data_IF_613182295849
#
_entry.id   IF_613182295849
#
_cell.length_a   1.000
_cell.length_b   1.000
_cell.length_c   1.000
_cell.angle_alpha   90.00
_cell.angle_beta   90.00
_cell.angle_gamma   90.00
#
_symmetry.space_group_name_H-M   'P 1'
#
loop_
_entity.id
_entity.type
_entity.pdbx_description
1 polymer ?
#
# COMPACT_ATOMS: atom_id res chain seq x y z
N UNK A 1 -22.10 7.58 -14.44
CA UNK A 1 -22.23 6.14 -14.20
C UNK A 1 -22.25 6.32 -12.48
N UNK A 2 -23.02 5.21 -12.08
CA UNK A 2 -23.05 5.28 -10.52
C UNK A 2 -22.26 3.94 -9.94
N UNK A 3 -21.38 4.39 -8.93
CA UNK A 3 -20.23 3.37 -8.43
C UNK A 3 -20.50 3.19 -7.25
N UNK A 4 -20.51 2.23 -6.33
CA UNK A 4 -20.70 1.66 -5.02
C UNK A 4 -19.21 0.74 -4.68
N UNK A 5 -18.76 1.29 -3.67
CA UNK A 5 -17.36 0.64 -2.96
C UNK A 5 -17.99 0.25 -1.86
N UNK A 6 -17.47 -0.71 -1.36
CA UNK A 6 -17.92 -1.56 -0.27
C UNK A 6 -16.27 -1.72 0.52
N UNK A 7 -15.82 -1.20 1.47
CA UNK A 7 -14.48 -1.49 1.98
C UNK A 7 -14.37 -0.92 3.69
N UNK A 8 -13.81 -2.04 4.85
CA UNK A 8 -13.34 -1.06 5.86
C UNK A 8 -12.00 0.04 5.91
N UNK A 9 -11.59 0.05 4.47
CA UNK A 9 -9.81 0.94 4.24
C UNK A 9 -10.41 2.03 4.20
N UNK A 10 -11.82 2.23 3.98
CA UNK A 10 -12.30 4.16 3.72
C UNK A 10 -12.95 4.55 5.11
N UNK A 11 -12.78 4.03 6.04
CA UNK A 11 -12.94 4.46 7.58
C UNK A 11 -12.19 5.42 7.91
N UNK A 12 -10.88 5.53 7.13
CA UNK A 12 -9.54 6.26 7.36
C UNK A 12 -10.13 7.82 5.72
N UNK A 13 -10.25 8.90 6.56
CA UNK A 13 -10.44 10.22 5.57
C UNK A 13 -9.40 10.20 4.27
N UNK A 14 -7.58 9.90 4.70
CA UNK A 14 -7.04 10.11 3.82
C UNK A 14 -7.09 8.86 2.67
N UNK A 15 -7.15 7.57 3.30
CA UNK A 15 -7.66 6.40 1.85
C UNK A 15 -8.85 7.18 1.14
N UNK A 16 -9.47 7.60 0.65
CA UNK A 16 -10.45 8.45 0.09
C UNK A 16 -10.40 8.77 -0.99
N UNK A 17 -8.96 9.84 -0.98
CA UNK A 17 -9.33 10.61 -2.04
C UNK A 17 -9.35 10.35 -3.99
N UNK A 18 -8.40 9.07 -3.89
CA UNK A 18 -8.76 8.30 -5.23
C UNK A 18 -10.33 8.28 -5.64
N UNK A 19 -11.24 8.05 -4.88
CA UNK A 19 -12.55 7.69 -4.86
C UNK A 19 -13.63 9.61 -5.45
N UNK A 20 -13.11 10.05 -4.43
CA UNK A 20 -13.35 11.90 -4.43
C UNK A 20 -12.71 11.91 -5.83
N UNK A 21 -11.36 12.20 -6.25
CA UNK A 21 -10.57 12.20 -7.89
C UNK A 21 -11.88 11.60 -8.69
N UNK A 22 -12.22 10.45 -8.04
CA UNK A 22 -13.08 9.53 -9.44
C UNK A 22 -14.03 10.21 -10.09
N UNK A 23 -14.84 10.69 -8.90
CA UNK A 23 -16.06 11.50 -8.32
C UNK A 23 -16.31 12.49 -9.45
N UNK A 24 -15.22 13.59 -9.66
CA UNK A 24 -14.87 14.27 -10.36
C UNK A 24 -14.22 14.57 -11.97
N UNK A 25 -14.07 13.48 -12.01
CA UNK A 25 -13.08 13.02 -13.50
C UNK A 25 -14.16 13.50 -14.55
N UNK A 26 -15.62 12.48 -14.77
CA UNK A 26 -16.99 13.44 -15.53
C UNK A 26 -17.73 13.76 -14.65
N UNK A 27 -18.84 14.34 -15.69
CA UNK A 27 -19.91 14.84 -14.87
C UNK A 27 -20.78 14.19 -14.14
N UNK A 28 -21.20 13.09 -14.67
CA UNK A 28 -22.11 11.73 -15.08
C UNK A 28 -21.85 10.48 -14.00
N UNK A 29 -20.55 10.84 -13.01
CA UNK A 29 -20.14 9.76 -12.14
C UNK A 29 -20.55 10.33 -10.88
N UNK A 30 -20.78 9.21 -9.89
CA UNK A 30 -21.66 9.72 -8.70
C UNK A 30 -21.25 7.94 -7.76
N UNK A 31 -20.14 8.73 -6.78
CA UNK A 31 -19.54 7.33 -6.32
C UNK A 31 -19.76 7.37 -4.78
N UNK A 32 -20.24 6.36 -4.11
CA UNK A 32 -20.95 6.03 -3.19
C UNK A 32 -19.95 4.87 -2.12
N UNK A 33 -19.27 5.51 -1.17
CA UNK A 33 -18.30 4.39 -0.75
C UNK A 33 -19.29 4.01 1.08
N UNK A 34 -19.39 2.70 1.19
CA UNK A 34 -19.74 2.11 1.98
C UNK A 34 -18.67 1.41 3.15
N UNK A 35 -18.70 1.98 4.14
CA UNK A 35 -17.87 1.73 4.95
C UNK A 35 -18.83 0.89 6.52
N UNK A 36 -17.95 0.12 7.49
CA UNK A 36 -18.44 -0.41 9.13
C UNK A 36 -18.60 0.80 9.53
N UNK A 37 -19.80 1.00 10.20
CA UNK A 37 -19.79 2.09 11.01
C UNK A 37 -19.42 2.11 12.02
N UNK A 38 -18.85 1.07 12.47
CA UNK A 38 -17.48 0.94 13.58
C UNK A 38 -16.73 -0.30 13.28
N UNK A 39 -15.16 0.27 12.94
CA UNK A 39 -14.59 -0.74 12.99
C UNK A 39 -13.08 -0.95 13.90
N UNK A 40 -12.48 -1.66 14.36
CA UNK A 40 -11.19 -1.80 15.23
C UNK A 40 -10.13 -2.00 14.14
N UNK A 41 -9.35 -0.82 13.56
CA UNK A 41 -8.73 -1.29 12.67
C UNK A 41 -7.11 -1.81 13.99
N UNK A 42 -6.74 -2.81 12.97
CA UNK A 42 -5.13 -3.59 13.36
C UNK A 42 -4.23 -2.59 13.51
N UNK A 43 -3.17 -2.92 14.13
CA UNK A 43 -2.06 -2.62 14.21
C UNK A 43 -2.01 -1.11 15.36
N UNK A 44 -1.15 -0.29 15.36
CA UNK A 44 -1.08 0.37 16.95
C UNK A 44 -2.24 1.04 17.34
N UNK A 45 -2.95 1.63 16.33
CA UNK A 45 -4.51 2.18 16.49
C UNK A 45 -5.35 0.95 17.41
N UNK A 46 -5.53 0.41 18.76
CA UNK A 46 -6.30 -0.14 19.25
C UNK A 46 -7.89 0.54 19.56
N UNK A 47 -8.24 1.05 18.89
CA UNK A 47 -9.48 1.86 19.09
C UNK A 47 -10.05 1.36 18.63
N UNK A 48 -11.61 1.35 18.78
CA UNK A 48 -13.06 1.70 17.68
C UNK A 48 -12.89 2.68 17.18
N UNK A 49 -13.04 2.61 15.77
CA UNK A 49 -13.21 3.89 15.24
C UNK A 49 -14.75 3.88 14.40
N UNK A 50 -15.59 4.91 14.75
CA UNK A 50 -16.72 5.57 14.36
C UNK A 50 -16.88 5.90 13.21
N UNK A 51 -17.25 5.99 11.67
CA UNK A 51 -17.59 6.32 10.92
C UNK A 51 -18.37 7.70 10.75
N UNK A 52 -18.97 8.61 10.38
CA UNK A 52 -20.04 9.17 9.93
C UNK A 52 -19.97 9.45 8.75
N UNK A 53 -21.62 9.58 8.49
CA UNK A 53 -21.81 10.08 7.02
C UNK A 53 -20.74 11.41 6.61
N UNK A 54 -20.51 11.82 5.36
CA UNK A 54 -19.92 12.24 4.62
C UNK A 54 -20.44 12.61 3.61
N UNK A 55 -20.27 13.80 2.72
CA UNK A 55 -20.69 14.23 1.37
C UNK A 55 -20.16 15.22 0.67
N UNK A 56 -19.80 14.89 -0.46
CA UNK A 56 -18.91 16.15 -1.26
C UNK A 56 -18.98 16.24 -2.63
N UNK A 57 -20.15 16.95 -3.12
CA UNK A 57 -20.53 16.47 -5.06
C UNK A 57 -21.26 15.59 -4.41
N UNK A 58 -20.68 14.83 -5.86
CA UNK A 58 -21.14 13.39 -6.36
C UNK A 58 -20.48 12.62 -5.58
N UNK A 59 -19.32 13.01 -4.61
CA UNK A 59 -18.89 11.51 -3.87
C UNK A 59 -19.93 11.42 -2.38
N UNK A 60 -19.71 10.38 -1.69
CA UNK A 60 -20.31 10.35 -0.55
C UNK A 60 -19.89 9.10 0.19
N UNK A 61 -19.65 8.99 1.83
CA UNK A 61 -19.50 7.71 2.38
C UNK A 61 -20.49 7.60 3.21
N UNK A 62 -21.00 6.60 3.11
CA UNK A 62 -22.50 5.77 3.61
C UNK A 62 -21.95 5.05 4.99
N UNK A 63 -22.09 5.27 6.04
CA UNK A 63 -21.68 4.02 7.22
C UNK A 63 -22.85 3.12 7.71
N UNK A 64 -22.62 1.77 7.14
CA UNK A 64 -23.22 0.65 7.26
C UNK A 64 -23.30 0.06 8.77
N UNK A 65 -24.36 -0.55 9.44
CA UNK A 65 -23.97 -1.08 10.50
C UNK A 65 -23.06 -2.49 10.31
N UNK A 66 -22.76 -3.14 11.39
CA UNK A 66 -22.01 -4.75 10.51
C UNK A 66 -22.05 -5.41 11.69
N UNK A 67 -21.49 -6.52 11.33
CA UNK A 67 -22.18 -7.69 12.41
C UNK A 67 -20.09 -8.29 12.66
N UNK A 68 -19.34 -8.00 12.40
CA UNK A 68 -17.92 -7.84 12.36
C UNK A 68 -17.15 -6.64 12.72
N UNK A 69 -16.34 -6.22 13.56
CA UNK A 69 -15.80 -4.83 13.82
C UNK A 69 -14.33 -5.23 13.85
N UNK A 70 -13.66 -6.44 13.70
CA UNK A 70 -11.54 -6.56 13.03
C UNK A 70 -11.95 -7.72 12.34
N UNK A 71 -12.33 -8.54 11.77
CA UNK A 71 -12.04 -9.67 10.95
C UNK A 71 -12.85 -9.36 9.99
N UNK A 72 -12.09 -9.17 8.61
CA UNK A 72 -12.01 -8.59 7.38
C UNK A 72 -13.22 -9.24 6.63
N UNK A 73 -12.94 -10.82 6.66
CA UNK A 73 -13.36 -12.08 5.60
C UNK A 73 -14.92 -12.46 6.40
N UNK A 74 -14.98 -11.53 7.59
CA UNK A 74 -16.14 -11.93 8.32
C UNK A 74 -17.27 -10.49 8.16
N UNK A 75 -16.56 -9.94 7.74
CA UNK A 75 -17.68 -8.30 7.16
C UNK A 75 -18.28 -8.78 6.80
N UNK A 76 -20.08 -8.34 7.30
CA UNK A 76 -21.26 -7.73 6.66
C UNK A 76 -22.08 -6.73 7.14
N UNK A 77 -22.29 -6.30 5.81
CA UNK A 77 -23.51 -5.30 6.47
C UNK A 77 -24.99 -5.47 6.65
N UNK A 78 -25.44 -4.18 7.95
CA UNK A 78 -26.96 -4.62 8.33
C UNK A 78 -27.72 -4.38 6.83
N UNK A 79 -29.16 -4.40 7.38
CA UNK A 79 -30.27 -4.15 6.36
C UNK A 79 -30.08 -3.45 5.59
N UNK A 80 -29.92 -1.81 6.37
CA UNK A 80 -29.63 -0.67 5.52
C UNK A 80 -29.05 -0.01 4.15
N UNK A 81 -28.28 -1.37 3.76
CA UNK A 81 -27.39 -1.85 2.83
C UNK A 81 -28.34 -1.65 1.63
N UNK A 82 -29.25 -2.76 2.33
CA UNK A 82 -30.70 -2.93 1.21
C UNK A 82 -31.17 -1.32 0.79
N UNK A 83 -31.77 -0.71 1.33
CA UNK A 83 -32.22 0.36 1.09
C UNK A 83 -31.41 1.46 0.73
N UNK A 84 -30.47 1.47 0.51
CA UNK A 84 -29.16 2.23 -0.05
C UNK A 84 -29.46 1.28 -1.23
N UNK A 85 -29.05 0.76 -1.55
CA UNK A 85 -28.56 -0.09 -3.39
C UNK A 85 -30.24 -0.01 -4.27
N UNK A 86 -31.40 0.00 -3.10
CA UNK A 86 -32.60 0.55 -3.88
C UNK A 86 -32.40 1.88 -4.47
N UNK A 87 -32.07 2.51 -3.75
CA UNK A 87 -31.75 4.00 -3.50
C UNK A 87 -31.07 4.39 -5.17
N UNK A 88 -29.63 4.30 -5.14
CA UNK A 88 -28.63 4.22 -5.46
C UNK A 88 -28.81 3.71 -6.81
N UNK A 89 -28.97 2.29 -6.97
CA UNK A 89 -28.83 1.74 -8.07
C UNK A 89 -27.59 1.61 -8.77
N UNK A 90 -26.52 0.75 -8.12
CA UNK A 90 -25.05 0.99 -9.00
C UNK A 90 -25.25 0.24 -9.98
N UNK A 91 -24.11 0.67 -11.25
CA UNK A 91 -23.79 0.16 -12.20
C UNK A 91 -22.52 -0.57 -12.07
N UNK A 92 -22.07 -0.14 -11.31
CA UNK A 92 -20.49 -0.97 -10.51
C UNK A 92 -20.52 -1.24 -8.77
N UNK A 93 -20.64 -2.37 -8.48
CA UNK A 93 -20.68 -2.80 -7.52
C UNK A 93 -18.58 -3.37 -6.86
N UNK A 94 -18.32 -2.17 -6.33
CA UNK A 94 -16.71 -3.24 -5.66
C UNK A 94 -16.45 -3.47 -4.76
N UNK A 95 -16.03 -4.41 -4.18
CA UNK A 95 -15.87 -5.26 -2.71
C UNK A 95 -14.57 -4.96 -2.55
N UNK A 96 -14.08 -3.87 -1.57
CA UNK A 96 -12.15 -4.37 -0.96
C UNK A 96 -11.60 -5.34 -0.01
N UNK A 97 -12.56 -6.48 -0.01
CA UNK A 97 -11.94 -7.67 1.13
C UNK A 97 -11.42 -9.15 0.68
N UNK A 98 -10.89 -8.99 -0.24
CA UNK A 98 -10.63 -10.22 -0.91
C UNK A 98 -11.72 -10.97 -1.60
N UNK A 99 -11.38 -12.37 -1.98
CA UNK A 99 -12.52 -13.42 -2.41
C UNK A 99 -12.73 -14.41 -1.57
N UNK A 100 -12.24 -14.06 -0.38
CA UNK A 100 -12.94 -15.07 0.61
C UNK A 100 -13.46 -14.57 1.96
N UNK A 101 -14.35 -13.13 1.42
CA UNK A 101 -15.05 -12.35 2.21
C UNK A 101 -16.39 -12.76 1.85
N UNK A 102 -17.27 -12.83 3.19
CA UNK A 102 -18.78 -12.95 3.27
C UNK A 102 -19.02 -11.39 2.67
N UNK A 103 -18.92 -9.51 2.82
CA UNK A 103 -19.03 -8.71 2.27
C UNK A 103 -19.40 -9.31 0.76
N UNK A 104 -18.52 -9.62 -0.27
CA UNK A 104 -18.28 -10.07 -1.28
C UNK A 104 -19.67 -10.84 -1.57
N UNK A 105 -19.87 -12.07 -1.18
CA UNK A 105 -21.09 -12.70 -1.12
C UNK A 105 -22.47 -11.77 -1.08
N UNK A 106 -22.42 -11.25 -0.01
CA UNK A 106 -23.41 -10.45 0.63
C UNK A 106 -24.03 -9.29 -0.70
N UNK A 107 -23.17 -8.92 -1.17
CA UNK A 107 -23.28 -7.90 -1.89
C UNK A 107 -23.70 -8.09 -3.33
N UNK A 108 -22.38 -9.32 -4.09
CA UNK A 108 -23.30 -10.16 -5.43
C UNK A 108 -24.68 -10.87 -5.01
N UNK A 109 -25.08 -11.38 -3.90
CA UNK A 109 -26.51 -12.01 -3.82
C UNK A 109 -27.08 -10.75 -3.85
N UNK A 110 -27.15 -9.38 -2.95
CA UNK A 110 -28.02 -8.52 -3.06
C UNK A 110 -28.32 -8.02 -4.39
N UNK A 111 -27.04 -7.66 -5.10
CA UNK A 111 -27.47 -7.27 -6.46
C UNK A 111 -28.04 -8.31 -7.37
N UNK A 112 -27.67 -9.76 -7.34
CA UNK A 112 -29.17 -10.41 -8.07
C UNK A 112 -30.56 -10.46 -7.44
N UNK A 113 -30.85 -10.85 -6.25
CA UNK A 113 -31.44 -10.16 -5.46
C UNK A 113 -32.44 -8.93 -5.80
N UNK A 114 -31.88 -7.65 -6.37
CA UNK A 114 -32.47 -6.76 -6.33
C UNK A 114 -32.69 -6.17 -7.76
N UNK A 115 -32.16 -7.49 -8.72
CA UNK A 115 -32.15 -7.02 -10.17
C UNK A 115 -31.43 -5.75 -10.17
N UNK A 116 -30.37 -5.13 -9.66
CA UNK A 116 -29.42 -4.40 -10.34
C UNK A 116 -29.08 -4.36 -11.61
N UNK A 117 -28.25 -5.52 -11.74
CA UNK A 117 -27.66 -5.30 -13.26
C UNK A 117 -26.37 -4.96 -13.08
N UNK A 118 -25.62 -4.35 -11.73
CA UNK A 118 -24.19 -3.89 -11.56
C UNK A 118 -23.65 -5.01 -12.08
N UNK A 119 -21.83 -4.75 -12.42
CA UNK A 119 -20.89 -5.63 -12.75
C UNK A 119 -20.39 -5.61 -10.68
N UNK A 120 -20.37 -6.22 -10.84
CA UNK A 120 -19.74 -7.27 -9.52
C UNK A 120 -17.78 -7.37 -9.49
N UNK A 121 -17.17 -6.35 -9.08
CA UNK A 121 -15.52 -6.02 -9.00
C UNK A 121 -15.19 -6.35 -7.62
N UNK A 122 -14.00 -7.65 -7.61
CA UNK A 122 -13.08 -7.31 -6.07
C UNK A 122 -12.04 -7.13 -6.58
N UNK A 123 -11.59 -6.25 -4.77
CA UNK A 123 -10.11 -6.24 -4.72
C UNK A 123 -9.13 -7.32 -3.86
N UNK A 124 -7.89 -7.39 -3.80
CA UNK A 124 -7.07 -7.91 -3.11
C UNK A 124 -5.79 -7.50 -3.48
N UNK A 125 -5.51 -8.11 -2.01
CA UNK A 125 -3.95 -7.29 -1.78
C UNK A 125 -2.81 -9.09 -1.67
N UNK A 126 -3.78 -10.17 -1.60
CA UNK A 126 -3.22 -11.52 -1.04
C UNK A 126 -2.42 -11.97 -2.03
N UNK A 127 -1.15 -11.95 -2.14
CA UNK A 127 0.13 -12.65 -2.76
C UNK A 127 0.90 -13.37 -2.30
N UNK A 128 0.55 -14.75 -1.60
CA UNK A 128 1.22 -15.71 -0.95
C UNK A 128 0.00 -17.19 -1.47
N UNK A 129 0.55 -18.03 -1.61
CA UNK A 129 -0.33 -19.07 -2.15
C UNK A 129 -1.10 -19.70 -1.16
N UNK A 130 -2.76 -20.40 -0.78
CA UNK A 130 -3.29 -20.69 0.01
C UNK A 130 -3.94 -21.77 -0.22
N UNK A 131 -3.87 -22.39 1.31
CA UNK A 131 -5.07 -23.93 1.20
C UNK A 131 -6.38 -23.19 2.04
N UNK A 132 -7.72 -23.98 1.75
CA UNK A 132 -8.72 -23.52 2.39
C UNK A 132 -9.26 -24.55 2.57
N UNK A 133 -10.41 -24.78 3.25
CA UNK A 133 -11.14 -26.02 4.09
C UNK A 133 -12.61 -25.72 2.93
N UNK A 134 -13.39 -26.68 3.07
CA UNK A 134 -14.18 -27.05 1.89
C UNK A 134 -15.42 -25.94 2.21
N UNK A 135 -15.87 -25.22 3.14
CA UNK A 135 -16.44 -23.92 2.99
C UNK A 135 -15.98 -22.60 2.76
N UNK A 136 -15.02 -22.43 2.95
CA UNK A 136 -14.26 -21.39 2.68
C UNK A 136 -13.84 -21.29 1.06
N UNK A 137 -13.74 -22.25 0.53
CA UNK A 137 -13.67 -23.04 -0.54
C UNK A 137 -14.61 -22.36 -1.48
N UNK A 138 -15.60 -23.05 -0.93
CA UNK A 138 -17.16 -22.56 -1.65
C UNK A 138 -17.36 -21.28 -1.74
N UNK A 139 -17.36 -20.47 -0.62
CA UNK A 139 -17.33 -19.72 -0.55
C UNK A 139 -16.57 -18.45 -1.58
N UNK A 140 -15.42 -18.72 -1.72
CA UNK A 140 -14.15 -17.94 -2.91
C UNK A 140 -14.90 -18.49 -4.29
N UNK A 141 -15.28 -19.45 -4.57
CA UNK A 141 -15.55 -19.82 -5.55
C UNK A 141 -17.03 -19.85 -6.36
N UNK A 142 -17.76 -19.53 -5.13
CA UNK A 142 -18.96 -18.29 -5.56
C UNK A 142 -19.09 -17.22 -5.69
N UNK A 143 -18.07 -16.44 -4.96
CA UNK A 143 -17.72 -15.19 -5.18
C UNK A 143 -16.47 -15.01 -6.62
N UNK A 144 -15.61 -15.93 -7.23
CA UNK A 144 -15.52 -15.83 -8.37
C UNK A 144 -15.81 -15.76 -9.49
N UNK A 145 -16.72 -16.61 -9.44
CA UNK A 145 -17.51 -17.00 -10.18
C UNK A 145 -18.81 -16.06 -10.66
N UNK A 146 -18.94 -14.90 -9.70
CA UNK A 146 -20.34 -14.47 -9.46
C UNK A 146 -19.20 -12.67 -10.52
N UNK A 147 -18.35 -12.82 -9.87
CA UNK A 147 -17.29 -11.06 -10.08
C UNK A 147 -16.97 -11.11 -12.03
N UNK A 148 -17.27 -10.38 -12.26
CA UNK A 148 -17.11 -9.77 -13.65
C UNK A 148 -15.67 -8.85 -13.70
N UNK A 149 -15.05 -8.15 -12.89
CA UNK A 149 -13.87 -7.71 -12.92
C UNK A 149 -12.80 -8.32 -11.33
N UNK A 150 -11.76 -7.80 -11.47
CA UNK A 150 -10.62 -8.07 -10.31
C UNK A 150 -9.52 -7.70 -10.49
N UNK A 151 -9.57 -6.34 -9.15
CA UNK A 151 -8.18 -5.49 -9.30
C UNK A 151 -7.06 -6.32 -8.05
N UNK A 152 -6.32 -6.85 -8.68
CA UNK A 152 -4.89 -7.07 -7.62
C UNK A 152 -4.16 -6.38 -7.42
N UNK A 153 -3.90 -5.98 -6.04
CA UNK A 153 -2.76 -4.64 -5.81
C UNK A 153 -1.21 -5.62 -5.79
N UNK A 154 -1.43 -6.41 -6.24
CA UNK A 154 -0.17 -7.17 -6.99
C UNK A 154 -0.27 -7.68 -7.97
N UNK A 155 1.23 -8.30 -8.37
CA UNK A 155 1.22 -9.62 -9.80
C UNK A 155 0.89 -10.63 -9.18
N UNK A 156 1.63 -11.63 -8.23
CA UNK A 156 1.41 -12.27 -7.03
C UNK A 156 -0.27 -12.59 -7.04
N UNK A 157 -0.87 -11.36 -6.27
CA UNK A 157 -2.44 -11.85 -6.34
C UNK A 157 -2.99 -11.89 -7.85
N UNK A 158 -2.85 -11.33 -8.86
CA UNK A 158 -3.61 -11.68 -9.59
C UNK A 158 -3.13 -13.17 -10.70
N UNK A 159 -1.81 -13.53 -10.39
CA UNK A 159 -1.47 -14.84 -10.53
C UNK A 159 -2.22 -16.12 -9.96
N UNK A 160 -1.89 -16.04 -8.37
CA UNK A 160 -2.82 -16.96 -7.71
C UNK A 160 -4.36 -16.66 -8.05
N UNK A 161 -5.29 -15.69 -8.39
CA UNK A 161 -6.83 -15.98 -8.39
C UNK A 161 -6.53 -16.45 -9.43
N UNK A 162 -5.97 -16.20 -10.81
CA UNK A 162 -5.75 -17.34 -12.20
C UNK A 162 -5.69 -19.07 -11.94
N UNK A 163 -4.65 -19.25 -10.91
CA UNK A 163 -4.83 -20.26 -10.66
C UNK A 163 -5.76 -20.95 -9.83
N UNK A 164 -6.79 -20.08 -9.03
CA UNK A 164 -7.79 -20.76 -8.68
C UNK A 164 -9.01 -20.71 -9.28
N UNK A 165 -8.94 -20.55 -10.67
CA UNK A 165 -9.75 -20.67 -11.85
C UNK A 165 -10.43 -19.17 -12.24
N UNK A 166 -10.24 -18.28 -12.04
CA UNK A 166 -10.54 -17.07 -12.45
C UNK A 166 -9.98 -16.56 -13.75
N UNK A 167 -11.09 -16.22 -14.46
CA UNK A 167 -11.32 -16.21 -15.74
C UNK A 167 -11.88 -14.61 -17.01
N UNK A 168 -12.31 -14.11 -15.59
CA UNK A 168 -12.40 -13.07 -16.25
C UNK A 168 -11.66 -11.88 -16.26
N UNK A 169 -11.46 -10.43 -16.27
CA UNK A 169 -10.76 -9.35 -16.66
C UNK A 169 -10.16 -8.85 -15.32
N UNK A 170 -8.66 -8.60 -15.19
CA UNK A 170 -7.84 -8.56 -13.98
C UNK A 170 -6.92 -7.43 -14.56
N UNK A 171 -7.30 -6.28 -13.92
CA UNK A 171 -6.33 -5.04 -13.41
C UNK A 171 -5.44 -5.12 -12.31
N UNK A 172 -4.22 -5.26 -12.83
CA UNK A 172 -3.04 -5.20 -11.26
C UNK A 172 -3.09 -3.46 -11.31
N UNK A 173 -3.25 -3.36 -10.28
CA UNK A 173 -2.91 -1.50 -9.43
C UNK A 173 -3.15 -1.58 -7.69
N UNK A 174 -2.81 -0.90 -7.03
CA UNK A 174 -2.60 -0.74 -5.62
C UNK A 174 -4.27 -0.03 -5.14
N UNK A 175 -4.46 -0.46 -3.97
CA UNK A 175 -5.32 -0.11 -3.58
C UNK A 175 -5.37 1.83 -3.58
N UNK A 176 -4.29 1.76 -2.63
CA UNK A 176 -4.23 3.52 -2.19
C UNK A 176 -3.04 3.78 -3.47
N UNK A 177 -3.01 5.19 -3.93
CA UNK A 177 -2.08 5.89 -4.35
C UNK A 177 -1.37 6.89 -3.69
N UNK A 178 -0.68 7.47 -3.74
CA UNK A 178 -0.20 9.07 -3.53
C UNK A 178 -0.27 10.19 -3.56
N UNK A 179 -0.19 10.79 -2.41
CA UNK A 179 -0.37 12.44 -2.71
C UNK A 179 0.27 13.46 -3.38
N UNK A 180 0.18 13.76 -4.46
CA UNK A 180 1.76 14.47 -4.90
C UNK A 180 1.09 15.83 -4.88
N UNK A 181 0.50 16.39 -3.87
CA UNK A 181 0.01 17.64 -3.13
C UNK A 181 1.21 17.54 -1.82
N UNK A 182 0.89 16.57 -1.51
CA UNK A 182 1.39 16.03 -0.08
C UNK A 182 3.42 15.75 -0.18
N UNK A 183 3.78 14.36 -0.89
CA UNK A 183 4.92 14.11 -1.38
C UNK A 183 5.03 14.71 -2.44
N UNK A 184 5.93 15.49 -2.54
CA UNK A 184 6.78 16.60 -3.67
C UNK A 184 8.46 16.78 -2.96
N UNK A 185 9.15 16.75 -4.35
CA UNK A 185 10.46 17.02 -3.98
C UNK A 185 10.43 18.37 -3.26
N UNK A 186 11.11 19.00 -2.02
CA UNK A 186 11.65 19.79 -1.34
C UNK A 186 13.01 20.27 -1.22
N UNK A 187 13.40 21.43 -0.74
CA UNK A 187 14.89 21.10 -0.34
C UNK A 187 14.94 20.29 1.17
N UNK A 188 16.44 20.09 1.24
CA UNK A 188 16.20 19.51 2.96
C UNK A 188 16.25 20.47 3.86
N UNK A 189 15.55 20.33 4.72
CA UNK A 189 14.62 21.19 5.77
C UNK A 189 16.50 21.80 6.89
N UNK A 190 16.57 22.65 6.58
CA UNK A 190 17.67 23.03 7.62
C UNK A 190 17.73 23.15 9.19
N UNK A 191 16.47 22.78 10.09
CA UNK A 191 15.86 22.92 11.18
C UNK A 191 16.34 21.28 11.18
N UNK A 192 15.44 20.21 10.65
CA UNK A 192 16.24 18.95 10.97
C UNK A 192 17.35 18.58 10.54
N UNK A 193 17.94 19.34 9.22
CA UNK A 193 19.16 19.02 9.14
C UNK A 193 19.98 19.04 10.13
N UNK A 194 19.71 20.30 11.15
CA UNK A 194 20.65 20.93 12.38
C UNK A 194 20.46 19.87 13.12
N UNK A 195 18.96 19.60 13.59
CA UNK A 195 18.40 19.13 14.38
C UNK A 195 19.41 17.52 14.72
N UNK A 196 19.53 16.72 13.73
CA UNK A 196 19.80 15.53 13.64
C UNK A 196 21.66 15.58 13.14
N UNK A 197 22.06 16.62 12.60
CA UNK A 197 23.47 16.47 12.88
C UNK A 197 23.33 16.46 11.51
N UNK A 198 22.77 16.50 10.03
CA UNK A 198 22.85 16.01 9.03
C UNK A 198 23.89 16.89 8.33
N UNK A 199 25.35 16.84 8.09
CA UNK A 199 25.97 17.82 7.28
C UNK A 199 25.80 18.05 6.04
N UNK A 200 25.97 18.97 5.42
CA UNK A 200 25.64 19.04 3.44
C UNK A 200 26.56 18.09 2.54
N UNK A 201 28.02 17.31 3.32
CA UNK A 201 28.24 16.30 2.49
C UNK A 201 27.70 14.99 3.33
N UNK A 202 27.23 14.92 4.15
CA UNK A 202 26.33 13.38 4.44
C UNK A 202 25.44 12.98 3.21
N UNK A 203 26.21 11.64 3.08
CA UNK A 203 24.73 10.72 2.29
C UNK A 203 23.56 9.90 3.18
N UNK A 204 22.63 10.63 3.38
CA UNK A 204 21.45 10.12 4.18
C UNK A 204 20.41 8.86 3.23
N UNK A 205 20.86 7.68 3.66
CA UNK A 205 20.07 6.72 3.58
C UNK A 205 19.04 6.58 4.48
N UNK A 206 17.81 6.60 3.46
CA UNK A 206 16.49 6.38 4.51
C UNK A 206 15.67 5.04 4.63
N UNK A 207 15.38 4.85 5.78
CA UNK A 207 13.72 3.90 5.64
C UNK A 207 12.94 4.56 6.52
N UNK A 208 11.58 4.38 5.77
CA UNK A 208 10.36 4.93 6.65
C UNK A 208 9.33 3.85 6.99
N UNK A 209 9.27 3.07 8.12
CA UNK A 209 8.25 1.79 8.13
C UNK A 209 8.39 1.13 9.67
N UNK A 210 7.58 0.42 9.85
CA UNK A 210 7.67 -0.76 10.98
C UNK A 210 8.79 -1.33 11.15
N UNK A 211 10.09 -1.26 12.13
CA UNK A 211 10.69 -1.94 12.96
C UNK A 211 10.61 -3.62 13.02
N UNK A 212 10.56 -4.42 11.79
CA UNK A 212 9.91 -6.02 12.47
C UNK A 212 11.43 -6.27 11.26
N UNK A 213 10.81 -7.70 11.50
CA UNK A 213 12.14 -8.49 10.66
C UNK A 213 11.74 -8.74 9.22
N UNK A 214 10.80 -8.49 9.17
CA UNK A 214 10.48 -9.18 7.46
C UNK A 214 10.57 -7.40 6.70
N UNK A 215 10.97 -6.32 7.53
CA UNK A 215 11.62 -5.20 7.15
C UNK A 215 13.23 -5.30 6.66
N UNK A 216 13.35 -6.56 6.76
CA UNK A 216 14.99 -6.64 6.78
C UNK A 216 16.42 -5.71 6.84
N UNK A 217 16.17 -4.85 8.25
CA UNK A 217 16.58 -4.05 8.86
C UNK A 217 18.02 -4.40 8.93
N UNK A 218 18.31 -5.21 9.72
CA UNK A 218 19.49 -5.88 9.60
C UNK A 218 20.10 -6.14 8.61
N UNK A 219 19.81 -5.98 7.13
CA UNK A 219 20.58 -6.95 6.32
C UNK A 219 21.12 -5.23 5.63
N UNK A 220 20.27 -4.40 5.65
CA UNK A 220 20.53 -2.67 5.40
C UNK A 220 21.59 -2.39 6.60
N UNK A 221 21.62 -2.91 8.04
CA UNK A 221 22.52 -1.99 8.74
C UNK A 221 24.37 -2.80 8.65
N UNK A 222 24.06 -4.26 8.06
CA UNK A 222 25.21 -5.38 7.56
C UNK A 222 25.26 -4.32 6.33
N UNK A 223 24.62 -3.99 5.17
CA UNK A 223 25.43 -3.30 4.19
C UNK A 223 25.92 -2.14 4.48
N UNK A 224 25.33 -1.43 5.25
CA UNK A 224 25.44 -0.09 6.05
C UNK A 224 27.37 -0.46 6.60
N UNK A 225 27.48 -0.99 7.09
CA UNK A 225 28.74 -1.30 8.31
C UNK A 225 29.87 -1.72 7.13
N UNK A 226 29.32 -2.18 6.12
CA UNK A 226 30.49 -2.52 5.48
C UNK A 226 31.00 -0.97 4.66
N UNK A 227 30.42 -0.03 4.43
CA UNK A 227 30.83 0.95 4.05
C UNK A 227 31.41 2.40 5.00
N UNK A 228 32.67 1.50 5.12
CA UNK A 228 33.90 2.15 5.92
C UNK A 228 34.12 3.72 5.97
N UNK A 229 34.42 4.27 4.22
CA UNK A 229 35.51 5.21 3.80
C UNK A 229 34.45 6.68 3.73
N UNK A 230 33.00 6.41 3.47
CA UNK A 230 31.92 7.45 2.75
C UNK A 230 31.29 8.06 4.33
N UNK A 231 31.18 9.33 4.57
CA UNK A 231 30.27 10.26 5.33
C UNK A 231 28.77 9.86 4.58
N UNK A 232 28.05 9.14 5.90
CA UNK A 232 26.68 8.83 5.76
C UNK A 232 26.17 8.92 7.00
N UNK A 233 24.76 9.22 7.12
CA UNK A 233 23.92 9.19 7.99
C UNK A 233 22.96 8.34 7.57
N UNK A 234 22.15 6.99 8.58
CA UNK A 234 21.12 6.33 8.33
C UNK A 234 19.74 6.88 8.92
N UNK A 235 18.46 7.61 8.29
CA UNK A 235 17.52 7.69 9.23
C UNK A 235 16.62 7.12 8.99
N UNK A 236 16.45 6.34 10.41
CA UNK A 236 14.87 5.48 10.34
C UNK A 236 13.86 6.65 11.09
N UNK A 237 12.44 6.45 9.92
CA UNK A 237 11.13 6.83 10.93
C UNK A 237 10.53 5.60 10.50
N UNK A 238 10.13 5.51 12.19
CA UNK A 238 8.97 4.60 12.74
C UNK A 238 9.46 3.93 13.97
N UNK A 239 8.74 2.74 14.11
CA UNK A 239 9.07 1.92 15.39
C UNK A 239 8.24 0.30 15.12
N UNK A 240 9.15 -0.93 16.16
CA UNK A 240 8.75 -1.48 16.24
C UNK A 240 9.64 -2.30 16.70
N UNK A 241 9.45 -3.41 17.10
CA UNK A 241 9.98 -4.71 18.40
C UNK A 241 11.28 -5.20 17.76
N UNK A 242 11.88 -4.81 17.08
CA UNK A 242 13.39 -5.16 16.13
C UNK A 242 14.39 -3.97 16.86
N UNK A 243 13.28 -2.72 17.16
CA UNK A 243 14.29 -1.14 17.56
C UNK A 243 15.61 -1.81 18.45
N UNK A 244 15.55 -2.43 19.38
CA UNK A 244 16.44 -2.55 20.73
C UNK A 244 17.69 -3.67 19.92
N UNK A 245 17.38 -4.62 19.49
CA UNK A 245 17.95 -5.57 18.54
C UNK A 245 18.50 -4.84 17.86
N UNK A 246 18.41 -3.99 16.62
CA UNK A 246 18.90 -3.54 15.65
C UNK A 246 20.02 -2.20 16.08
N UNK A 247 19.55 -1.82 17.69
CA UNK A 247 20.44 -0.58 18.25
C UNK A 247 21.47 -1.58 18.68
N UNK A 248 21.41 -2.67 19.19
CA UNK A 248 22.38 -3.57 19.54
C UNK A 248 23.40 -3.99 18.79
N UNK A 249 23.22 -4.60 17.19
CA UNK A 249 23.73 -4.74 16.37
C UNK A 249 24.40 -3.64 15.41
N UNK A 250 23.98 -2.12 15.83
CA UNK A 250 24.55 -1.15 15.24
C UNK A 250 26.08 -0.67 16.25
N UNK A 251 25.87 -0.81 17.67
CA UNK A 251 26.70 -0.88 18.46
C UNK A 251 28.14 -1.90 17.97
N UNK A 252 27.57 -2.91 17.95
CA UNK A 252 28.67 -4.44 17.57
C UNK A 252 29.00 -3.95 16.45
N UNK A 253 28.40 -3.49 15.27
CA UNK A 253 29.36 -3.05 14.12
C UNK A 253 29.81 -1.70 13.59
N UNK A 254 29.73 -0.65 15.23
CA UNK A 254 30.51 0.03 15.13
C UNK A 254 29.97 1.35 13.86
N UNK A 255 28.35 1.62 14.07
CA UNK A 255 28.13 2.43 13.14
C UNK A 255 26.75 2.87 14.24
N UNK A 256 27.16 3.57 15.26
CA UNK A 256 25.92 3.53 16.22
C UNK A 256 25.55 5.04 16.33
N UNK A 257 26.73 5.85 15.86
CA UNK A 257 27.12 7.26 15.94
C UNK A 257 26.55 7.76 14.40
N UNK A 258 26.01 7.15 13.43
CA UNK A 258 25.52 7.42 12.32
C UNK A 258 24.20 7.17 12.45
N UNK A 259 23.41 6.75 12.76
CA UNK A 259 22.08 6.41 13.34
C UNK A 259 20.88 7.38 13.64
N UNK A 260 20.13 7.69 12.68
CA UNK A 260 19.19 9.07 13.39
C UNK A 260 17.82 7.81 14.15
N UNK A 261 17.20 8.18 14.81
CA UNK A 261 16.15 7.44 15.11
C UNK A 261 14.79 8.51 15.52
N UNK A 262 13.95 8.39 14.65
CA UNK A 262 12.52 9.41 14.01
C UNK A 262 11.78 8.14 14.55
N UNK A 263 10.63 8.60 15.92
CA UNK A 263 10.04 8.21 16.10
C UNK A 263 8.99 7.93 14.78
N UNK A 264 7.25 6.78 15.53
CA UNK A 264 6.56 7.07 14.02
C UNK A 264 5.67 8.52 14.07
N UNK A 265 5.75 8.91 13.05
CA UNK A 265 4.92 10.39 13.28
C UNK A 265 3.79 10.04 12.18
N UNK A 266 2.79 11.05 12.24
CA UNK A 266 1.86 10.95 11.16
C UNK A 266 1.89 11.11 10.00
N UNK A 267 1.52 10.50 8.86
CA UNK A 267 1.64 10.23 7.47
C UNK A 267 1.96 11.97 6.43
N UNK A 268 1.00 12.75 7.30
CA UNK A 268 1.34 13.94 6.78
C UNK A 268 2.44 14.70 6.84
N UNK A 269 3.64 14.12 8.17
CA UNK A 269 4.38 14.65 8.53
C UNK A 269 5.95 14.07 8.06
N UNK A 270 5.35 13.26 6.84
CA UNK A 270 6.40 12.09 6.83
C UNK A 270 7.68 12.72 5.58
N UNK A 271 6.89 13.66 4.34
CA UNK A 271 7.44 14.47 3.53
C UNK A 271 8.59 14.75 3.72
N UNK A 272 8.58 15.92 4.71
CA UNK A 272 10.31 16.43 5.30
C UNK A 272 11.17 15.36 5.41
N UNK A 273 11.36 14.19 6.36
CA UNK A 273 12.21 13.64 6.17
C UNK A 273 12.47 12.57 5.03
N UNK A 274 11.36 12.35 4.24
CA UNK A 274 11.97 11.62 2.64
C UNK A 274 12.78 12.39 2.01
N UNK A 275 12.88 13.85 2.29
CA UNK A 275 13.34 14.48 1.59
C UNK A 275 14.97 15.42 2.27
N UNK A 276 15.00 15.04 3.30
CA UNK A 276 16.45 14.50 4.10
C UNK A 276 17.44 13.71 3.21
N UNK A 277 16.47 12.89 2.89
CA UNK A 277 16.99 11.45 2.21
C UNK A 277 18.18 12.07 1.02
N UNK A 278 19.08 10.94 0.55
CA UNK A 278 19.75 10.92 -0.73
C UNK A 278 19.27 10.27 -1.33
N UNK A 279 18.69 8.88 -0.88
CA UNK A 279 18.31 7.48 -0.90
C UNK A 279 17.03 6.59 0.20
N UNK A 280 16.55 6.50 -0.79
CA UNK A 280 15.20 5.24 0.29
C UNK A 280 15.50 4.42 -0.02
N UNK A 281 15.72 2.84 1.09
CA UNK A 281 15.76 1.36 1.11
C UNK A 281 14.52 1.24 1.94
N UNK A 282 14.16 0.12 0.71
CA UNK A 282 13.14 -0.90 1.33
C UNK A 282 13.95 -2.13 1.23
N UNK A 283 14.34 -2.78 2.23
CA UNK A 283 15.08 -4.37 1.67
C UNK A 283 13.94 -5.17 2.88
N UNK A 284 13.08 -5.13 2.60
CA UNK A 284 12.07 -6.18 3.18
C UNK A 284 12.22 -7.49 2.50
N UNK A 285 12.03 -8.32 3.52
CA UNK A 285 12.64 -10.08 3.12
C UNK A 285 11.36 -11.46 2.72
N UNK A 286 11.31 -12.15 2.36
CA UNK A 286 9.93 -13.23 2.65
C UNK A 286 10.66 -13.91 4.08
N UNK A 287 9.00 -13.54 4.60
CA UNK A 287 9.31 -14.47 5.97
C UNK A 287 8.20 -15.51 6.04
N UNK A 288 8.57 -16.59 7.04
CA UNK A 288 8.18 -17.94 6.50
C UNK A 288 7.25 -18.13 8.64
N UNK A 289 7.65 -17.13 9.04
CA UNK A 289 7.35 -16.82 10.75
C UNK A 289 5.67 -16.67 10.47
N UNK A 290 4.79 -16.26 10.12
CA UNK A 290 3.44 -15.74 10.07
C UNK A 290 2.77 -16.86 9.84
N UNK A 291 1.48 -17.52 10.52
CA UNK A 291 0.82 -18.31 10.24
C UNK A 291 -0.24 -17.67 10.17
N UNK A 292 -0.84 -17.33 9.40
CA UNK A 292 -2.55 -17.43 9.17
C UNK A 292 -3.87 -18.47 8.98
N UNK A 293 -5.20 -18.65 9.52
CA UNK A 293 -5.73 -19.66 9.25
C UNK A 293 -5.62 -20.15 7.85
N UNK A 294 -5.21 -19.68 6.76
CA UNK A 294 -5.16 -20.37 5.03
C UNK A 294 -3.57 -20.58 4.42
N UNK A 295 -2.59 -19.66 5.17
CA UNK A 295 -1.27 -19.47 4.63
C UNK A 295 -0.23 -18.90 5.22
N UNK A 296 0.86 -19.55 5.01
CA UNK A 296 2.07 -19.26 5.93
C UNK A 296 2.87 -18.65 4.77
N UNK A 297 3.66 -17.50 5.83
CA UNK A 297 4.50 -16.44 5.16
C UNK A 297 3.89 -14.99 5.40
N UNK A 298 4.68 -14.03 4.56
CA UNK A 298 4.34 -13.18 4.38
C UNK A 298 5.89 -12.56 3.47
N UNK A 299 4.96 -11.67 2.20
CA UNK A 299 5.88 -10.82 1.35
C UNK A 299 5.72 -9.30 1.24
N UNK A 300 6.13 -8.83 0.41
CA UNK A 300 5.89 -7.10 0.50
C UNK A 300 4.82 -7.49 -0.89
N UNK A 301 3.60 -6.16 -0.15
CA UNK A 301 2.26 -6.22 -0.97
C UNK A 301 2.52 -5.55 -1.95
N UNK A 302 3.28 -4.45 -1.75
CA UNK A 302 3.31 -3.25 -2.66
C UNK A 302 4.77 -2.14 -2.35
N UNK A 303 4.39 -2.23 -1.21
CA UNK A 303 5.44 -0.75 -0.38
C UNK A 303 5.26 0.81 -1.13
N UNK A 304 4.41 0.83 -0.54
CA UNK A 304 3.95 2.43 -0.63
C UNK A 304 5.36 3.44 -0.45
N UNK A 305 5.89 3.27 0.69
CA UNK A 305 6.93 4.40 0.62
C UNK A 305 7.89 4.35 -0.65
N UNK A 306 7.80 3.40 -1.60
CA UNK A 306 8.99 3.56 -2.68
C UNK A 306 8.28 5.05 -3.52
N UNK A 307 6.65 4.84 -3.52
CA UNK A 307 6.23 5.84 -4.50
C UNK A 307 5.95 7.30 -4.27
N UNK A 308 6.11 7.12 -2.36
CA UNK A 308 6.26 8.00 -1.72
C UNK A 308 7.45 8.71 -1.95
N UNK A 309 8.71 8.18 -1.63
CA UNK A 309 9.86 8.68 -2.11
C UNK A 309 10.44 8.90 -3.69
N UNK A 310 9.60 8.40 -4.85
CA UNK A 310 9.74 8.51 -5.95
C UNK A 310 9.22 9.90 -6.25
N UNK A 311 7.52 9.82 -5.55
CA UNK A 311 7.14 11.27 -5.97
C UNK A 311 7.82 12.80 -5.22
N UNK A 312 8.76 12.53 -4.44
CA UNK A 312 9.48 13.48 -3.76
C UNK A 312 10.86 13.04 -4.52
N UNK A 313 10.68 12.62 -6.11
CA UNK A 313 12.10 12.12 -6.80
C UNK A 313 13.22 11.57 -5.89
N UNK A 314 13.53 11.19 -4.52
CA UNK A 314 14.45 10.51 -4.22
C UNK A 314 14.15 9.30 -4.78
N UNK A 315 15.69 9.02 -5.30
CA UNK A 315 15.87 7.36 -5.84
C UNK A 315 15.80 6.40 -4.38
N UNK A 316 15.47 5.15 -5.47
CA UNK A 316 14.75 4.43 -4.44
C UNK A 316 15.76 2.77 -4.33
N UNK A 317 16.49 2.28 -3.37
CA UNK A 317 16.55 0.69 -3.50
C UNK A 317 15.57 -0.07 -2.95
N UNK A 318 15.32 -1.08 -3.65
CA UNK A 318 14.80 -2.25 -2.98
C UNK A 318 15.08 -3.50 -2.89
N UNK A 319 14.75 -4.61 -2.48
CA UNK A 319 15.01 -5.85 -2.79
C UNK A 319 14.03 -6.58 -3.53
N UNK A 320 13.97 -8.16 -4.25
CA UNK A 320 13.30 -8.78 -5.40
C UNK A 320 12.05 -9.31 -4.38
N UNK A 321 11.86 -8.84 -2.77
CA UNK A 321 10.56 -9.36 -2.14
C UNK A 321 9.26 -8.93 -2.70
N UNK A 322 8.48 -10.07 -3.26
CA UNK A 322 6.98 -9.87 -3.27
C UNK A 322 6.87 -8.46 -4.69
N UNK A 323 6.03 -7.59 -4.53
CA UNK A 323 5.97 -6.32 -5.27
C UNK A 323 6.93 -5.74 -5.91
N UNK A 324 8.14 -5.54 -4.71
CA UNK A 324 9.09 -4.27 -5.02
C UNK A 324 9.64 -4.33 -6.41
N UNK A 325 9.99 -5.33 -7.14
CA UNK A 325 10.66 -4.94 -8.51
C UNK A 325 9.74 -4.58 -9.29
N UNK A 326 8.78 -4.71 -9.56
CA UNK A 326 7.53 -4.25 -10.06
C UNK A 326 7.09 -2.53 -10.02
N UNK A 327 7.00 -2.33 -8.80
CA UNK A 327 6.58 -0.98 -8.25
C UNK A 327 7.86 -0.20 -8.99
N UNK A 328 9.34 -0.38 -8.52
CA UNK A 328 10.40 0.18 -9.28
C UNK A 328 10.58 0.29 -10.35
N UNK A 329 10.29 -1.22 -10.90
CA UNK A 329 10.67 -1.20 -12.63
C UNK A 329 12.30 -0.55 -13.31
N UNK A 330 12.29 0.24 -13.64
CA UNK A 330 13.75 0.42 -14.16
C UNK A 330 14.16 2.11 -13.56
N UNK A 331 13.11 1.91 -12.48
CA UNK A 331 13.09 3.99 -11.84
C UNK A 331 14.29 3.52 -10.57
N UNK A 332 14.94 2.92 -10.08
CA UNK A 332 15.55 2.80 -9.33
C UNK A 332 16.51 1.33 -9.02
N UNK A 333 16.80 0.87 -8.00
CA UNK A 333 18.07 -0.35 -8.10
C UNK A 333 17.41 -1.47 -7.06
N UNK A 334 17.11 -2.16 -7.46
CA UNK A 334 16.84 -3.82 -6.83
C UNK A 334 17.88 -4.83 -6.74
N UNK A 335 17.58 -5.17 -5.34
CA UNK A 335 18.97 -6.38 -5.21
C UNK A 335 18.00 -7.82 -4.44
N UNK A 336 18.60 -8.87 -4.40
CA UNK A 336 18.33 -10.24 -3.96
C UNK A 336 18.14 -9.67 -2.88
N UNK A 337 16.89 -10.17 -1.97
CA UNK A 337 16.43 -9.81 -0.88
C UNK A 337 17.53 -10.80 0.10
N UNK A 338 17.64 -10.01 1.38
CA UNK A 338 18.70 -11.00 2.43
C UNK A 338 20.21 -10.53 2.02
N UNK A 339 20.59 -10.07 0.49
CA UNK A 339 21.96 -9.74 0.36
C UNK A 339 22.55 -8.49 0.89
N UNK A 340 23.18 -8.31 1.59
CA UNK A 340 23.90 -7.21 2.29
C UNK A 340 24.67 -7.02 0.87
N UNK A 341 25.69 -7.83 0.59
CA UNK A 341 26.66 -6.90 -0.15
C UNK A 341 26.29 -6.92 -1.29
N UNK A 342 25.33 -7.29 -2.01
CA UNK A 342 24.97 -6.20 -3.12
C UNK A 342 24.00 -4.84 -3.02
N UNK A 343 23.36 -5.35 -1.71
CA UNK A 343 22.67 -3.83 -1.17
C UNK A 343 23.79 -2.87 -1.11
N UNK A 344 24.82 -3.52 -0.15
CA UNK A 344 26.16 -2.29 -0.18
C UNK A 344 26.44 -1.71 -1.71
N UNK A 345 26.67 -2.52 -2.75
CA UNK A 345 27.24 -2.20 -3.89
C UNK A 345 26.04 -1.03 -4.84
N UNK A 346 24.69 -1.19 -4.45
CA UNK A 346 23.55 -0.20 -4.54
C UNK A 346 24.33 1.35 -4.27
N UNK A 347 24.12 1.13 -2.78
CA UNK A 347 24.32 1.96 -2.45
C UNK A 347 25.65 2.54 -2.51
N UNK A 348 26.48 1.74 -2.73
CA UNK A 348 27.81 2.91 -3.27
C UNK A 348 27.92 3.36 -4.71
N UNK A 349 26.72 2.75 -5.49
CA UNK A 349 26.77 3.69 -7.14
C UNK A 349 26.40 4.93 -6.93
N UNK A 350 25.10 5.02 -5.99
CA UNK A 350 24.53 6.11 -5.62
C UNK A 350 25.19 7.53 -4.99
N UNK A 351 25.99 6.92 -4.19
CA UNK A 351 27.18 7.42 -3.63
C UNK A 351 28.16 8.13 -4.14
N UNK A 352 28.56 7.27 -5.14
CA UNK A 352 29.69 7.90 -5.93
C UNK A 352 29.46 8.09 -7.38
N UNK A 353 28.21 7.97 -8.18
CA UNK A 353 27.36 8.43 -9.25
C UNK A 353 26.35 9.59 -9.16
N UNK A 354 26.25 10.65 -8.64
CA UNK A 354 25.61 11.59 -8.34
C UNK A 354 24.46 11.72 -9.73
N UNK A 355 24.91 11.42 -11.35
CA UNK A 355 24.28 11.65 -12.11
C UNK A 355 23.31 10.51 -12.59
N UNK A 356 23.64 9.28 -11.76
CA UNK A 356 22.99 8.25 -11.71
C UNK A 356 21.73 8.74 -10.62
N UNK A 357 21.83 8.90 -9.51
CA UNK A 357 21.52 9.60 -8.39
C UNK A 357 20.16 10.24 -8.76
N UNK A 358 20.63 11.22 -9.60
CA UNK A 358 19.11 12.31 -10.28
C UNK A 358 18.95 11.43 -11.33
N UNK A 359 19.16 10.67 -12.06
CA UNK A 359 18.45 10.29 -13.14
C UNK A 359 17.39 9.59 -12.59
N UNK A 360 17.66 8.30 -11.73
CA UNK A 360 16.62 7.40 -10.96
C UNK A 360 16.01 8.27 -10.32
N UNK A 361 16.27 9.68 -9.60
CA UNK A 361 15.24 10.41 -9.03
C UNK A 361 14.38 10.77 -10.00
N UNK A 362 14.80 11.31 -11.19
CA UNK A 362 13.37 11.84 -11.85
C UNK A 362 12.73 10.60 -13.12
N UNK A 363 13.36 9.69 -13.07
CA UNK A 363 12.39 8.39 -13.65
C UNK A 363 11.71 7.97 -12.45
N UNK A 364 11.81 7.61 -11.05
CA UNK A 364 11.03 7.25 -9.97
C UNK A 364 9.72 8.37 -10.10
N UNK A 365 10.17 9.80 -9.70
CA UNK A 365 9.09 11.00 -10.25
C UNK A 365 8.10 10.32 -11.36
N UNK A 366 8.38 10.38 -12.34
CA UNK A 366 7.68 10.27 -13.80
C UNK A 366 7.01 8.82 -13.66
N UNK A 367 7.79 7.84 -12.78
CA UNK A 367 6.98 6.48 -12.93
C UNK A 367 5.57 6.81 -12.27
N UNK A 368 5.76 7.87 -11.08
CA UNK A 368 5.06 7.51 -9.74
C UNK A 368 4.04 8.52 -10.02
N UNK A 369 4.20 9.45 -11.01
CA UNK A 369 3.23 10.36 -11.46
C UNK A 369 2.13 10.24 -12.01
N UNK A 370 2.35 9.15 -13.54
CA UNK A 370 1.89 8.19 -14.15
C UNK A 370 1.07 7.30 -14.14
N UNK A 371 1.33 6.49 -12.39
CA UNK A 371 0.84 4.77 -12.85
C UNK A 371 0.67 5.10 -11.14
N UNK A 372 1.01 5.95 -10.11
CA UNK A 372 1.00 5.63 -8.51
C UNK A 372 -0.04 6.77 -7.62
N UNK A 373 -0.53 7.74 -8.37
CA UNK A 373 -0.57 9.03 -7.56
C UNK A 373 -2.60 9.14 -7.47
N UNK A 374 -3.61 9.20 -6.92
CA UNK A 374 -4.52 9.04 -6.46
C UNK A 374 -5.08 9.58 -8.00
N UNK A 375 -4.64 10.74 -8.27
CA UNK A 375 -5.12 10.84 -9.59
C UNK A 375 -5.35 9.89 -11.01
N UNK A 376 -3.96 9.55 -11.09
CA UNK A 376 -3.72 8.36 -12.59
C UNK A 376 -4.53 7.18 -11.55
N UNK A 377 -4.43 6.71 -10.64
CA UNK A 377 -5.37 5.65 -9.84
C UNK A 377 -6.76 5.41 -10.43
N UNK A 378 -7.36 6.40 -10.01
CA UNK A 378 -8.75 7.39 -10.21
C UNK A 378 -8.90 7.16 -12.03
N UNK A 379 -8.23 7.71 -12.75
CA UNK A 379 -8.37 7.95 -14.42
C UNK A 379 -7.89 5.96 -14.87
N UNK A 380 -7.00 5.27 -14.05
CA UNK A 380 -7.03 3.47 -14.32
C UNK A 380 -8.10 2.98 -13.90
N UNK A 381 -8.70 3.44 -13.09
CA UNK A 381 -10.09 2.45 -11.95
C UNK A 381 -11.22 3.08 -13.56
N UNK A 382 -11.51 4.04 -13.26
CA UNK A 382 -12.56 4.42 -14.22
C UNK A 382 -12.79 3.85 -15.83
N UNK A 383 -11.43 3.59 -16.75
CA UNK A 383 -11.09 2.94 -17.65
C UNK A 383 -11.49 1.23 -17.37
N UNK A 384 -11.00 0.91 -16.36
CA UNK A 384 -11.31 -0.45 -15.97
C UNK A 384 -12.63 -0.82 -15.94
N UNK A 385 -13.72 0.08 -15.63
CA UNK A 385 -15.25 0.04 -15.33
C UNK A 385 -15.77 0.63 -16.90
N UNK A 386 -15.00 1.40 -17.62
CA UNK A 386 -16.05 0.98 -18.81
C UNK A 386 -15.63 -0.22 -19.61
N UNK A 387 -14.72 -0.88 -19.75
CA UNK A 387 -14.59 -1.95 -20.02
C UNK A 387 -15.08 -2.96 -20.10
N UNK A 388 -16.02 -3.10 -18.55
CA UNK A 388 -16.78 -3.94 -17.66
C UNK A 388 -18.35 -3.78 -18.28
N UNK A 389 -18.32 -2.52 -18.50
CA UNK A 389 -19.72 -1.81 -18.93
C UNK A 389 -20.20 -2.03 -20.66
#
# INVERSE_FOLDING_TARGET
>A
MRILVASHTYIVDLNREKFKILANLEPDIEVTVVVPQRWKPGGLQNKIIETQFYQEGSFQVVPISNYSQNNQGLLTFGTDLIKLLQKFRPQIIQVEQGSKSLACAQLILLNKLLKLQAKNILFTWWNLPYQLNWLVSFLENYNLQHTDGIIAGNLDGAKILRQRGYQGAVKVMPQLGVDETLFRRSGKDPDLSRRFGIEPTDFVVGFVGRFVEEKGLLTLASALAGLKKSSWKWLLVGQGKLRTHLAEKCIEWGISDRIIWVESVSHEQIPPYINLMNCLVLPSQTSYKFKTLTAVGWKEQFGHVLIEAMACQIPVIGSDCGEIPHVIGDAGLVFPEGNAGVLRECLQQLMERQELAADLGDRGYHRAMSNYTNKALAEQLLEFYKELL
#
